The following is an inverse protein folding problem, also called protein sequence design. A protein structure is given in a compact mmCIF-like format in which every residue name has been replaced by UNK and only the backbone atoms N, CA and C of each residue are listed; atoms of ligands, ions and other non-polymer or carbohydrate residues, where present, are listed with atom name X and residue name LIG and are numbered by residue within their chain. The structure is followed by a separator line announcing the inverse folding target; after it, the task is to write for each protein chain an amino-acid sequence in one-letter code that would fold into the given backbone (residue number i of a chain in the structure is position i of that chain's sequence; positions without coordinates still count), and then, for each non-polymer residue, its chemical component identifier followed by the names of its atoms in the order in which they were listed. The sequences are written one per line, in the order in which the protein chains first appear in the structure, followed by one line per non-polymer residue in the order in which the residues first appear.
data_IF_672423959663
#
_entry.id   IF_672423959663
#
_cell.length_a   1.000
_cell.length_b   1.000
_cell.length_c   1.000
_cell.angle_alpha   90.00
_cell.angle_beta   90.00
_cell.angle_gamma   90.00
#
_symmetry.space_group_name_H-M   'P 1'
#
loop_
_entity.id
_entity.type
_entity.pdbx_description
1 polymer ?
#
# COMPACT_ATOMS: atom_id res chain seq x y z
N UNK A 1 -7.00 11.25 13.05
CA UNK A 1 -8.43 10.96 13.43
C UNK A 1 -9.04 10.33 12.84
N UNK A 2 -9.49 8.78 12.69
CA UNK A 2 -10.33 8.31 11.60
C UNK A 2 -11.78 8.44 12.12
N UNK A 3 -12.34 9.14 11.17
CA UNK A 3 -13.68 8.73 11.39
C UNK A 3 -14.63 7.94 10.73
N UNK A 4 -15.88 7.68 11.76
CA UNK A 4 -16.52 6.38 10.94
C UNK A 4 -16.71 6.66 9.58
N UNK A 5 -17.20 5.38 8.51
CA UNK A 5 -16.75 5.24 7.06
C UNK A 5 -17.88 6.80 7.00
N UNK A 6 -19.12 6.38 7.60
CA UNK A 6 -20.52 6.86 7.15
C UNK A 6 -20.16 8.50 7.52
N UNK A 7 -19.28 8.95 8.24
CA UNK A 7 -19.66 10.03 8.78
C UNK A 7 -18.42 11.16 7.74
N UNK A 8 -17.74 9.78 7.06
CA UNK A 8 -16.40 9.99 6.51
C UNK A 8 -17.25 11.04 4.93
N UNK A 9 -18.61 10.07 4.82
CA UNK A 9 -18.51 10.34 3.60
C UNK A 9 -19.71 11.60 3.72
N UNK A 10 -20.61 11.82 4.88
CA UNK A 10 -21.29 13.13 5.14
C UNK A 10 -20.45 13.94 5.26
N UNK A 11 -19.44 14.04 5.49
CA UNK A 11 -18.48 15.31 5.74
C UNK A 11 -17.64 15.48 4.28
N UNK A 12 -17.42 14.36 3.66
CA UNK A 12 -16.86 14.48 2.65
C UNK A 12 -18.19 15.17 1.30
N UNK A 13 -19.14 14.79 1.27
CA UNK A 13 -20.67 15.36 1.21
C UNK A 13 -20.80 16.41 1.30
N UNK A 14 -21.23 17.09 2.36
CA UNK A 14 -21.27 18.55 2.55
C UNK A 14 -19.74 19.48 2.15
N UNK A 15 -18.69 19.30 2.45
CA UNK A 15 -17.45 19.91 2.03
C UNK A 15 -17.62 20.10 0.49
N UNK A 16 -17.47 19.15 -0.58
CA UNK A 16 -18.00 18.78 -1.45
C UNK A 16 -19.07 19.86 -2.34
N UNK A 17 -20.44 19.10 -1.51
CA UNK A 17 -21.24 20.12 -2.54
C UNK A 17 -21.61 21.60 -2.47
N UNK A 18 -20.40 22.21 -1.57
CA UNK A 18 -20.31 23.89 -1.60
C UNK A 18 -19.21 24.12 -2.75
N UNK A 19 -18.44 22.94 -3.50
CA UNK A 19 -17.68 23.45 -4.38
C UNK A 19 -18.26 23.95 -5.91
N UNK A 20 -17.98 25.39 -6.34
CA UNK A 20 -18.14 25.45 -7.67
C UNK A 20 -17.14 25.37 -8.60
N UNK A 21 -17.61 25.04 -9.82
CA UNK A 21 -16.99 24.89 -10.92
C UNK A 21 -16.05 23.74 -11.11
N UNK A 22 -15.29 23.51 -11.77
CA UNK A 22 -14.42 21.80 -12.72
C UNK A 22 -13.29 21.97 -11.40
N UNK A 23 -13.63 20.32 -10.69
CA UNK A 23 -12.90 20.10 -9.46
C UNK A 23 -12.94 18.58 -9.91
N UNK A 24 -11.48 17.60 -8.98
CA UNK A 24 -11.25 16.33 -9.47
C UNK A 24 -11.28 16.07 -8.23
N UNK A 25 -11.35 15.08 -7.60
CA UNK A 25 -11.11 14.20 -6.40
C UNK A 25 -9.75 13.44 -6.41
N UNK A 26 -9.44 13.25 -5.52
CA UNK A 26 -7.85 12.11 -5.03
C UNK A 26 -8.21 11.58 -4.26
N UNK A 27 -8.53 10.25 -4.09
CA UNK A 27 -8.65 9.18 -2.84
C UNK A 27 -7.26 8.88 -2.67
N UNK A 28 -6.69 9.36 -1.42
CA UNK A 28 -5.15 8.76 -0.99
C UNK A 28 -5.35 7.27 -0.24
N UNK A 29 -6.57 6.22 -0.09
CA UNK A 29 -6.12 5.53 0.62
C UNK A 29 -4.88 4.58 -0.37
N UNK A 30 -4.93 3.68 0.43
CA UNK A 30 -3.47 2.60 0.18
C UNK A 30 -3.88 1.48 -0.66
N UNK A 31 -5.71 1.14 -0.73
CA UNK A 31 -6.16 -0.12 -1.25
C UNK A 31 -6.96 -0.04 -3.06
N UNK A 32 -6.75 -0.95 -3.27
CA UNK A 32 -7.54 -0.76 -4.55
C UNK A 32 -9.28 -0.15 -4.19
N UNK A 33 -9.64 -0.50 -2.90
CA UNK A 33 -11.23 -0.15 -2.67
C UNK A 33 -11.38 1.37 -3.28
N UNK A 34 -12.48 1.55 -2.90
CA UNK A 34 -12.92 2.63 -4.06
C UNK A 34 -14.02 3.26 -2.94
N UNK A 35 -14.11 2.64 -1.95
CA UNK A 35 -15.70 2.40 -1.03
C UNK A 35 -15.33 3.59 -0.20
N UNK A 36 -16.56 4.86 0.09
CA UNK A 36 -16.26 5.96 0.37
C UNK A 36 -15.96 7.07 -0.60
N UNK A 37 -14.79 6.69 -1.28
CA UNK A 37 -14.77 7.72 -2.31
C UNK A 37 -15.19 7.43 -3.87
N UNK A 38 -15.82 6.41 -3.67
CA UNK A 38 -16.69 6.58 -5.41
C UNK A 38 -18.28 6.84 -4.62
N UNK A 39 -18.58 6.87 -3.32
CA UNK A 39 -20.30 7.53 -2.72
C UNK A 39 -19.72 9.08 -2.91
N UNK A 40 -19.22 9.69 -2.45
CA UNK A 40 -18.91 11.11 -2.68
C UNK A 40 -18.82 11.70 -4.11
N UNK A 41 -17.91 10.47 -5.08
CA UNK A 41 -17.70 11.02 -6.91
C UNK A 41 -18.80 11.12 -6.75
N UNK A 42 -19.31 9.70 -6.85
CA UNK A 42 -21.23 9.84 -7.91
C UNK A 42 -22.42 10.74 -7.63
N UNK A 43 -22.09 11.10 -6.35
CA UNK A 43 -23.06 12.37 -5.80
C UNK A 43 -22.36 13.43 -5.90
N UNK A 44 -21.37 14.00 -6.66
CA UNK A 44 -20.63 15.05 -6.44
C UNK A 44 -20.63 15.58 -8.00
N UNK A 45 -20.31 16.68 -8.20
CA UNK A 45 -19.92 17.39 -9.65
C UNK A 45 -18.34 17.21 -10.29
N UNK A 46 -17.80 16.22 -9.53
CA UNK A 46 -16.15 16.08 -9.64
C UNK A 46 -15.96 15.71 -10.98
N UNK A 47 -15.04 16.38 -12.02
CA UNK A 47 -15.12 15.28 -13.61
C UNK A 47 -14.46 14.31 -13.26
N UNK A 48 -13.71 14.38 -12.58
CA UNK A 48 -12.36 12.41 -12.54
C UNK A 48 -12.35 12.16 -11.22
N UNK A 49 -12.13 11.06 -10.88
CA UNK A 49 -11.79 10.27 -9.16
C UNK A 49 -10.58 9.75 -9.40
N UNK A 50 -9.61 10.30 -8.88
CA UNK A 50 -8.52 9.87 -8.63
C UNK A 50 -7.42 8.37 -8.05
N UNK A 51 -7.21 7.36 -8.24
CA UNK A 51 -6.62 6.82 -7.16
C UNK A 51 -5.01 6.59 -7.83
N UNK A 52 -4.64 5.95 -6.98
CA UNK A 52 -3.29 5.31 -6.11
C UNK A 52 -3.34 3.34 -7.29
N UNK A 53 -4.25 2.92 -7.09
CA UNK A 53 -4.41 1.79 -7.35
C UNK A 53 -5.96 1.82 -7.60
N UNK A 54 -6.06 0.73 -8.71
CA UNK A 54 -7.16 0.71 -9.21
C UNK A 54 -7.47 -0.79 -10.58
N UNK A 55 -8.64 -1.15 -9.74
CA UNK A 55 -8.84 -2.39 -10.06
C UNK A 55 -9.69 -2.60 -11.87
N UNK A 56 -9.38 -3.72 -12.07
CA UNK A 56 -10.80 -3.65 -13.42
C UNK A 56 -12.01 -3.14 -12.97
N UNK A 57 -12.68 -3.18 -14.38
CA UNK A 57 -14.11 -2.95 -13.88
C UNK A 57 -15.30 -4.25 -13.42
N UNK A 58 -14.49 -5.35 -13.82
CA UNK A 58 -15.11 -6.38 -13.80
C UNK A 58 -14.79 -6.90 -12.20
N UNK A 59 -13.55 -6.52 -11.84
CA UNK A 59 -13.10 -6.90 -10.77
C UNK A 59 -13.85 -6.14 -9.64
N UNK A 60 -14.13 -5.12 -9.63
CA UNK A 60 -15.29 -4.52 -8.52
C UNK A 60 -16.48 -4.70 -8.66
N UNK A 61 -17.31 -5.06 -9.88
CA UNK A 61 -18.78 -5.82 -9.96
C UNK A 61 -18.41 -6.81 -8.91
N UNK A 62 -17.46 -7.87 -8.69
CA UNK A 62 -17.28 -9.55 -8.54
C UNK A 62 -17.23 -9.04 -6.81
N UNK A 63 -17.50 -8.49 -6.45
CA UNK A 63 -16.91 -8.16 -4.82
C UNK A 63 -15.82 -8.33 -4.23
N UNK A 64 -14.21 -8.25 -5.26
CA UNK A 64 -13.35 -8.88 -4.86
C UNK A 64 -12.28 -7.58 -4.54
N UNK A 65 -12.51 -6.81 -3.65
CA UNK A 65 -12.13 -5.73 -2.75
C UNK A 65 -10.85 -6.11 -2.05
N UNK A 66 -9.38 -5.21 -2.09
CA UNK A 66 -8.73 -6.27 -1.16
C UNK A 66 -8.53 -5.54 0.24
N UNK A 67 -9.45 -4.63 0.63
CA UNK A 67 -9.70 -4.76 1.85
C UNK A 67 -10.67 -5.42 2.20
N UNK A 68 -11.09 -6.57 2.29
CA UNK A 68 -11.17 -8.17 2.51
C UNK A 68 -9.97 -8.53 3.69
N UNK A 69 -8.98 -8.08 2.91
CA UNK A 69 -7.44 -8.68 3.23
C UNK A 69 -6.87 -7.63 4.08
N UNK A 70 -7.25 -6.48 4.20
CA UNK A 70 -6.90 -5.76 5.49
C UNK A 70 -7.17 -5.47 7.06
N UNK A 71 -8.61 -5.87 6.90
CA UNK A 71 -9.11 -5.76 8.04
C UNK A 71 -9.58 -7.06 8.88
N UNK A 72 -9.49 -7.98 8.14
CA UNK A 72 -9.70 -9.44 8.93
C UNK A 72 -10.91 -9.69 8.54
N UNK A 73 -11.78 -9.41 8.84
CA UNK A 73 -13.24 -9.66 9.50
C UNK A 73 -14.75 -9.13 8.04
N UNK A 74 -14.08 -8.85 7.05
CA UNK A 74 -14.49 -9.22 6.10
C UNK A 74 -16.05 -8.53 5.50
N UNK A 75 -16.37 -7.58 6.70
CA UNK A 75 -18.01 -7.42 6.90
C UNK A 75 -18.56 -6.40 6.50
N UNK A 76 -17.55 -4.89 6.10
CA UNK A 76 -17.97 -4.07 5.78
C UNK A 76 -17.73 -3.45 4.34
N UNK A 77 -16.81 -4.28 3.67
CA UNK A 77 -16.64 -3.80 2.25
C UNK A 77 -16.65 -5.06 1.19
N UNK A 78 -17.59 -6.40 1.49
CA UNK A 78 -17.46 -7.04 0.77
C UNK A 78 -18.92 -7.15 0.08
N UNK A 79 -18.70 -6.25 -0.43
CA UNK A 79 -20.37 -5.43 -2.00
C UNK A 79 -18.96 -5.47 -2.83
N UNK A 80 -20.31 -5.72 -4.10
CA UNK A 80 -19.69 -5.36 -5.20
C UNK A 80 -19.96 -3.89 -5.79
N UNK A 81 -19.62 -2.82 -7.12
CA UNK A 81 -20.07 -2.11 -7.23
C UNK A 81 -20.44 -1.86 -8.60
N UNK A 82 -21.93 -1.28 -8.47
CA UNK A 82 -22.42 -1.64 -10.04
C UNK A 82 -21.92 0.02 -10.62
N UNK A 83 -20.95 -0.17 -11.31
CA UNK A 83 -20.13 0.83 -12.13
C UNK A 83 -20.58 1.06 -13.42
N UNK A 84 -21.07 1.85 -13.51
CA UNK A 84 -21.21 2.18 -15.24
C UNK A 84 -19.83 2.28 -16.18
N UNK A 85 -19.81 2.07 -17.55
CA UNK A 85 -19.05 2.78 -17.97
C UNK A 85 -18.31 4.30 -18.12
N UNK A 86 -19.34 4.26 -18.07
CA UNK A 86 -19.27 6.06 -17.97
C UNK A 86 -18.96 6.43 -16.85
N UNK A 87 -19.06 6.03 -15.80
CA UNK A 87 -18.26 6.65 -14.45
C UNK A 87 -16.85 5.45 -14.12
N UNK A 88 -16.93 5.12 -14.30
CA UNK A 88 -15.82 3.96 -14.49
C UNK A 88 -14.63 4.46 -15.25
N UNK A 89 -14.74 5.24 -16.69
CA UNK A 89 -13.83 6.19 -17.55
C UNK A 89 -13.48 7.14 -16.64
N UNK A 90 -14.55 7.74 -16.02
CA UNK A 90 -13.70 8.93 -15.01
C UNK A 90 -13.08 8.25 -13.86
N UNK A 91 -12.64 7.28 -13.38
CA UNK A 91 -11.82 6.95 -12.13
C UNK A 91 -10.58 6.57 -12.94
N UNK A 92 -9.51 7.69 -13.12
CA UNK A 92 -8.62 7.33 -13.57
C UNK A 92 -7.09 6.93 -12.06
N UNK A 93 -6.35 6.12 -13.01
CA UNK A 93 -5.00 5.88 -12.14
C UNK A 93 -3.84 7.04 -12.15
N UNK A 94 -3.72 7.33 -10.50
CA UNK A 94 -2.67 8.46 -10.57
C UNK A 94 -1.07 7.56 -9.73
N UNK A 95 -0.03 8.32 -10.09
CA UNK A 95 0.79 7.92 -9.63
C UNK A 95 0.94 7.86 -7.41
N UNK A 96 1.87 7.11 -7.18
CA UNK A 96 1.80 7.48 -5.67
C UNK A 96 1.89 9.00 -5.49
N UNK A 97 1.76 9.80 -4.38
CA UNK A 97 1.58 10.67 -3.58
C UNK A 97 2.80 10.85 -3.28
N UNK A 98 4.33 10.96 -3.78
CA UNK A 98 5.61 11.66 -3.18
C UNK A 98 5.86 12.25 -2.39
N UNK A 99 4.80 13.17 -2.49
CA UNK A 99 5.13 14.67 -2.10
C UNK A 99 5.04 14.88 -0.47
N UNK A 100 4.06 13.88 0.12
CA UNK A 100 4.47 13.98 1.42
C UNK A 100 5.54 13.71 2.38
N UNK A 101 6.13 12.48 1.48
CA UNK A 101 7.04 12.03 2.32
C UNK A 101 8.57 12.16 1.71
N UNK A 102 8.63 13.18 0.49
CA UNK A 102 9.73 13.30 -0.21
C UNK A 102 11.29 13.93 0.91
N UNK A 103 10.92 14.54 1.92
CA UNK A 103 12.40 14.74 2.74
C UNK A 103 12.74 13.36 2.99
N UNK A 104 11.85 12.35 3.46
CA UNK A 104 12.57 11.01 4.03
C UNK A 104 13.05 10.62 2.15
N UNK A 105 12.41 10.16 0.91
CA UNK A 105 12.80 9.86 0.13
C UNK A 105 14.49 10.01 0.14
N UNK A 106 14.86 11.72 0.25
CA UNK A 106 15.71 12.42 -0.30
C UNK A 106 16.72 11.90 0.99
N UNK A 107 16.96 11.63 2.26
CA UNK A 107 17.48 10.98 3.34
C UNK A 107 17.75 9.54 2.76
N UNK A 108 17.15 8.94 1.76
CA UNK A 108 17.63 7.45 1.49
C UNK A 108 18.16 7.85 0.06
N UNK A 109 18.08 8.87 -0.26
CA UNK A 109 19.09 8.85 -1.90
C UNK A 109 20.72 8.65 -1.75
N UNK A 110 21.38 9.26 0.13
CA UNK A 110 22.40 9.08 0.04
C UNK A 110 22.84 7.44 -0.18
N UNK A 111 23.35 6.84 -0.94
CA UNK A 111 24.10 5.88 -1.72
C UNK A 111 25.16 5.32 -0.95
N UNK A 112 25.36 4.75 -0.11
CA UNK A 112 26.90 3.67 0.18
C UNK A 112 27.10 3.04 -1.01
N UNK A 113 28.34 3.00 -1.72
CA UNK A 113 28.44 2.36 -2.68
C UNK A 113 29.09 0.58 -2.41
N UNK A 114 29.07 0.80 -1.03
CA UNK A 114 29.82 -0.69 -0.12
C UNK A 114 28.27 -1.24 0.66
N UNK A 115 27.53 -2.44 -0.50
CA UNK A 115 26.73 -2.82 -0.28
C UNK A 115 27.32 -4.26 0.32
N UNK A 116 26.86 -4.48 1.23
CA UNK A 116 27.60 -6.11 2.21
C UNK A 116 26.59 -6.91 2.32
N UNK A 117 24.88 -6.01 2.16
CA UNK A 117 23.98 -6.83 2.47
C UNK A 117 23.19 -7.24 1.22
N UNK A 118 22.65 -8.37 0.87
CA UNK A 118 22.92 -9.07 -0.20
C UNK A 118 21.16 -9.37 -0.15
N UNK A 119 20.78 -9.21 0.53
CA UNK A 119 18.84 -9.40 0.65
C UNK A 119 18.63 -8.32 2.32
N UNK A 120 17.73 -7.31 1.52
CA UNK A 120 16.66 -7.06 2.97
C UNK A 120 15.26 -7.32 2.82
N UNK A 121 14.73 -7.58 3.67
CA UNK A 121 13.38 -8.26 4.20
C UNK A 121 12.93 -7.37 5.57
N UNK A 122 12.93 -6.37 5.25
CA UNK A 122 12.91 -5.36 6.73
C UNK A 122 11.28 -5.29 6.74
N UNK A 123 10.27 -5.96 7.40
CA UNK A 123 8.73 -5.42 7.13
C UNK A 123 8.30 -5.44 8.26
N UNK A 124 7.14 -5.25 9.09
CA UNK A 124 6.01 -5.19 10.15
C UNK A 124 5.27 -6.91 10.14
N UNK A 125 4.81 -7.15 10.89
CA UNK A 125 3.89 -8.45 10.96
C UNK A 125 4.59 -10.18 10.94
N UNK A 126 6.13 -9.77 11.07
CA UNK A 126 6.76 -10.86 11.41
C UNK A 126 7.87 -10.59 12.26
N UNK A 127 8.10 -11.17 13.89
CA UNK A 127 8.86 -11.19 14.31
C UNK A 127 10.19 -11.14 14.17
N UNK A 128 11.31 -10.81 14.95
CA UNK A 128 12.48 -11.35 14.78
C UNK A 128 12.61 -12.89 14.65
N UNK A 129 12.16 -13.12 15.70
CA UNK A 129 11.87 -14.74 15.46
C UNK A 129 11.50 -15.32 14.39
N UNK A 130 10.84 -14.56 13.63
CA UNK A 130 10.13 -15.64 12.49
C UNK A 130 8.39 -15.83 12.94
N UNK A 131 7.98 -15.54 14.29
CA UNK A 131 6.66 -15.40 14.15
C UNK A 131 5.61 -14.32 13.61
N UNK A 132 4.86 -14.93 13.37
CA UNK A 132 3.66 -13.98 13.36
C UNK A 132 3.29 -12.91 14.10
N UNK A 133 3.72 -11.50 14.50
CA UNK A 133 2.66 -10.64 15.35
C UNK A 133 1.55 -10.36 15.55
N UNK A 134 0.93 -11.20 16.25
CA UNK A 134 -0.48 -11.20 16.25
C UNK A 134 -1.38 -10.14 16.49
N UNK A 135 -0.74 -8.59 17.31
CA UNK A 135 -1.22 -7.93 17.65
C UNK A 135 -1.48 -7.03 15.98
N UNK A 136 -0.60 -7.51 15.03
CA UNK A 136 -0.91 -7.01 13.67
C UNK A 136 -1.88 -7.94 12.89
N UNK A 137 -2.95 -8.26 13.94
CA UNK A 137 -3.78 -9.36 12.91
C UNK A 137 -2.69 -10.42 11.93
N UNK A 138 -3.04 -11.82 12.34
CA UNK A 138 -1.85 -12.83 11.83
C UNK A 138 -2.98 -13.47 10.96
N UNK A 139 -4.26 -13.31 10.95
CA UNK A 139 -5.03 -13.74 9.61
C UNK A 139 -5.34 -13.26 8.42
N UNK A 140 -4.68 -12.08 8.72
CA UNK A 140 -4.65 -11.12 7.42
C UNK A 140 -3.71 -11.25 6.27
N UNK A 141 -4.36 -11.49 5.01
CA UNK A 141 -2.80 -11.87 3.88
C UNK A 141 -1.93 -11.56 3.86
N UNK A 142 -1.81 -10.10 4.11
CA UNK A 142 -0.20 -9.47 3.99
C UNK A 142 0.61 -9.84 5.28
N UNK A 143 0.19 -10.25 6.10
CA UNK A 143 0.89 -11.25 7.42
C UNK A 143 1.15 -12.58 6.91
N UNK A 144 0.57 -13.53 6.32
CA UNK A 144 1.23 -14.71 5.78
C UNK A 144 1.82 -14.58 4.29
N UNK A 145 1.27 -13.64 3.84
CA UNK A 145 2.45 -13.46 2.92
C UNK A 145 3.74 -13.07 3.27
N UNK A 146 3.94 -12.28 4.39
CA UNK A 146 5.12 -11.80 4.75
C UNK A 146 5.82 -12.80 5.34
N UNK A 147 5.41 -13.89 5.90
CA UNK A 147 5.56 -15.00 6.70
C UNK A 147 6.26 -15.79 5.26
N UNK A 148 5.07 -15.81 4.57
CA UNK A 148 6.05 -16.94 3.38
C UNK A 148 7.41 -16.41 2.83
N UNK A 149 7.50 -14.73 2.84
CA UNK A 149 8.75 -14.40 2.49
C UNK A 149 9.81 -14.35 3.59
N UNK A 150 9.72 -14.49 4.85
CA UNK A 150 10.10 -14.92 5.69
C UNK A 150 10.85 -16.49 5.50
N UNK A 151 9.77 -17.56 5.37
CA UNK A 151 10.48 -18.49 5.70
C UNK A 151 11.34 -19.11 4.30
N UNK A 152 10.87 -18.17 3.18
CA UNK A 152 11.75 -18.83 1.63
C UNK A 152 12.85 -18.10 2.29
N UNK A 153 13.51 -16.64 2.27
CA UNK A 153 14.66 -16.08 3.10
C UNK A 153 15.16 -17.15 3.85
N UNK A 154 14.71 -17.73 5.06
CA UNK A 154 15.48 -18.60 6.26
C UNK A 154 15.93 -19.98 5.06
N UNK A 155 15.63 -20.41 3.96
CA UNK A 155 16.15 -21.47 3.19
C UNK A 155 17.62 -21.11 2.77
N UNK A 156 17.93 -20.18 3.17
CA UNK A 156 18.80 -19.82 1.92
C UNK A 156 19.96 -18.73 2.61
N UNK A 157 19.61 -18.26 3.98
CA UNK A 157 20.23 -17.50 4.90
C UNK A 157 21.88 -18.12 5.58
N UNK A 158 22.38 -19.22 4.77
CA UNK A 158 23.69 -19.72 5.06
C UNK A 158 24.75 -19.66 3.85
N UNK A 159 23.75 -18.88 2.92
CA UNK A 159 24.08 -18.57 1.71
C UNK A 159 24.42 -16.59 0.97
N UNK A 160 23.55 -16.29 1.94
CA UNK A 160 23.63 -15.10 1.78
C UNK A 160 23.34 -13.97 2.67
N UNK A 161 23.94 -13.16 2.38
CA UNK A 161 23.82 -11.85 3.86
C UNK A 161 22.56 -11.25 3.83
N UNK A 162 21.47 -11.48 4.79
CA UNK A 162 20.38 -11.44 4.58
C UNK A 162 20.02 -10.87 5.84
N UNK A 163 19.20 -9.62 5.88
CA UNK A 163 18.56 -9.04 7.20
C UNK A 163 17.46 -8.82 7.06
N UNK A 164 16.29 -9.89 7.42
CA UNK A 164 14.91 -9.75 7.91
C UNK A 164 14.27 -9.17 8.83
N UNK A 165 12.95 -9.06 9.22
CA UNK A 165 12.16 -9.05 10.49
C UNK A 165 11.72 -7.19 10.79
N UNK A 166 11.78 -7.15 12.11
CA UNK A 166 11.21 -5.58 12.17
C UNK A 166 12.41 -5.03 12.28
N UNK A 167 12.43 -3.56 12.36
CA UNK A 167 13.59 -2.89 12.59
C UNK A 167 13.12 -1.02 12.97
N UNK A 168 13.84 -0.24 13.82
CA UNK A 168 13.30 0.46 13.66
C UNK A 168 13.50 1.32 12.66
N UNK A 169 13.03 2.84 12.20
CA UNK A 169 12.77 3.75 11.18
C UNK A 169 14.47 4.17 10.82
N UNK A 170 15.50 4.07 11.74
CA UNK A 170 16.61 4.04 11.56
C UNK A 170 17.33 3.11 11.63
N UNK A 171 17.38 1.95 11.51
CA UNK A 171 18.03 0.69 11.55
C UNK A 171 17.18 0.65 10.34
N UNK A 172 16.16 0.51 9.61
CA UNK A 172 15.18 0.33 8.28
C UNK A 172 16.52 1.40 7.45
N UNK A 173 16.46 2.60 7.52
CA UNK A 173 17.30 3.21 6.42
C UNK A 173 18.92 2.73 5.96
N UNK A 174 19.30 2.49 7.25
CA UNK A 174 20.54 1.74 7.45
C UNK A 174 20.79 0.64 6.66
N UNK A 175 19.98 -0.55 7.04
CA UNK A 175 19.45 -1.60 6.17
C UNK A 175 19.60 -1.57 5.03
N UNK A 176 18.57 -0.50 4.41
CA UNK A 176 18.43 -0.38 2.97
C UNK A 176 19.24 0.44 1.91
N UNK A 177 20.27 1.11 2.53
CA UNK A 177 21.61 2.07 2.64
C UNK A 177 22.80 0.38 1.64
N UNK A 178 22.78 0.03 2.98
CA UNK A 178 23.89 -1.26 2.07
C UNK A 178 23.17 -2.73 1.74
N UNK A 179 21.94 -2.60 1.17
CA UNK A 179 21.14 -3.85 0.77
C UNK A 179 21.26 -3.34 -1.22
N UNK A 180 21.58 -4.76 -1.58
CA UNK A 180 21.88 -5.33 -3.41
C UNK A 180 20.32 -5.52 -3.46
N UNK A 181 19.69 -6.17 -2.71
CA UNK A 181 18.26 -6.35 -3.14
C UNK A 181 17.34 -5.90 -2.09
N UNK A 182 16.47 -5.20 -2.37
CA UNK A 182 14.76 -5.44 -1.52
C UNK A 182 14.11 -6.05 -1.85
N UNK A 183 12.88 -7.15 -1.26
CA UNK A 183 11.92 -7.45 -1.16
C UNK A 183 10.97 -6.22 -0.62
N UNK A 184 9.90 -6.39 -1.76
CA UNK A 184 9.25 -5.88 -0.76
C UNK A 184 7.77 -6.74 -1.23
N UNK A 185 7.50 -7.40 -0.18
CA UNK A 185 5.85 -8.17 0.37
C UNK A 185 4.61 -7.21 0.22
N UNK A 186 3.73 -7.78 -0.14
CA UNK A 186 2.34 -6.82 -0.14
C UNK A 186 2.33 -6.24 1.07
N UNK A 187 1.95 -4.70 0.95
CA UNK A 187 1.55 -3.89 2.09
C UNK A 187 0.26 -3.49 1.96
N UNK A 188 -0.39 -2.28 2.26
CA UNK A 188 -2.09 -2.22 2.16
C UNK A 188 -2.12 -2.16 0.48
N UNK A 189 -1.94 -2.46 -0.32
CA UNK A 189 -2.00 -2.81 -1.65
C UNK A 189 -0.54 -2.81 -2.50
N UNK A 190 -0.81 -3.37 -3.70
CA UNK A 190 0.34 -4.09 -4.47
C UNK A 190 1.44 -2.83 -4.87
N UNK A 191 1.50 -1.94 -4.63
CA UNK A 191 2.30 -0.48 -4.44
C UNK A 191 2.12 -0.18 -3.11
N UNK A 192 3.70 0.13 -2.75
CA UNK A 192 3.51 0.40 -1.32
C UNK A 192 5.22 1.68 -1.28
N UNK A 193 4.81 2.30 0.25
CA UNK A 193 6.32 3.25 -0.16
C UNK A 193 7.73 2.88 0.02
N UNK A 194 7.35 1.22 0.08
CA UNK A 194 8.95 0.56 0.31
C UNK A 194 9.50 0.44 -1.34
N UNK A 195 8.81 0.01 -2.08
CA UNK A 195 8.87 -0.45 -3.21
C UNK A 195 9.79 1.08 -3.76
N UNK A 196 9.26 2.24 -3.79
CA UNK A 196 9.73 3.86 -3.86
C UNK A 196 11.10 3.69 -2.85
N UNK A 197 11.12 3.62 -1.94
CA UNK A 197 12.33 3.54 -0.95
C UNK A 197 13.83 2.69 -1.95
N UNK A 198 13.04 1.53 -2.11
CA UNK A 198 14.00 0.43 -2.94
C UNK A 198 14.56 1.29 -4.45
N UNK A 199 14.07 2.09 -4.85
CA UNK A 199 14.03 2.55 -6.14
C UNK A 199 15.28 3.76 -6.24
N UNK A 200 14.84 4.80 -5.85
CA UNK A 200 15.71 5.57 -4.73
C UNK A 200 17.05 5.03 -4.27
N UNK A 201 17.20 3.99 -3.70
CA UNK A 201 18.52 3.33 -3.29
C UNK A 201 19.03 2.95 -4.74
N UNK A 202 18.26 2.71 -5.41
CA UNK A 202 19.09 1.66 -6.92
C UNK A 202 19.38 0.03 -6.25
N UNK A 203 18.92 -0.27 -5.52
CA UNK A 203 18.44 -1.53 -4.90
C UNK A 203 17.58 -2.31 -5.57
N UNK A 204 17.84 -3.30 -6.41
CA UNK A 204 17.22 -4.26 -7.20
C UNK A 204 15.70 -4.74 -6.49
N UNK A 205 14.52 -4.52 -6.40
CA UNK A 205 13.24 -4.32 -6.31
C UNK A 205 12.73 -5.72 -6.68
N UNK A 206 12.50 -6.38 -5.36
CA UNK A 206 11.50 -7.95 -6.06
C UNK A 206 10.16 -7.47 -5.45
N UNK A 207 9.15 -7.48 -6.09
CA UNK A 207 7.72 -7.14 -5.81
C UNK A 207 7.21 -8.75 -6.05
N UNK A 208 6.49 -9.02 -4.89
CA UNK A 208 5.99 -10.53 -4.76
C UNK A 208 4.51 -9.90 -6.01
N UNK A 209 3.74 -10.88 -6.82
CA UNK A 209 1.85 -10.89 -7.35
C UNK A 209 1.33 -11.76 -7.07
#
# INVERSE_FOLDING_TARGET
LSLPLNESIDWGLENISKKTGDYFLFHGGDSTSILGAYEVFTQSNAKYLFKKQLLSKEDYEKKTTLNKWFFGNGSILDRGYDISDETYSKIKLTGYNVAHNWPHLQQMHIGNDNRDIDVCAVYQGILNNGNMDHELRSDVLYTKHRKTAWDELSKIEDKYNIVKGQSTPQQFIEVMKRSKIGLSPFGMGELCYRDLELIVRRSVLIISR
#
